data_IF_879556006341
#
_entry.id   IF_879556006341
#
_cell.length_a   1.000
_cell.length_b   1.000
_cell.length_c   1.000
_cell.angle_alpha   90.00
_cell.angle_beta   90.00
_cell.angle_gamma   90.00
#
_symmetry.space_group_name_H-M   'P 1'
#
loop_
_entity.id
_entity.type
_entity.pdbx_description
1 polymer ?
#
# COMPACT_ATOMS: atom_id res chain seq x y z
N UNK A 1 -26.76 19.13 -1.07
CA UNK A 1 -27.50 17.46 -1.58
C UNK A 1 -26.51 16.60 -2.22
N UNK A 2 -25.15 16.77 -1.67
CA UNK A 2 -24.10 16.41 -3.00
C UNK A 2 -23.77 14.69 -2.82
N UNK A 3 -23.26 14.27 -1.71
CA UNK A 3 -23.16 13.21 -1.51
C UNK A 3 -23.99 12.00 -0.89
N UNK A 4 -25.03 11.56 -1.70
CA UNK A 4 -25.18 10.53 -0.82
C UNK A 4 -24.77 8.84 -1.14
N UNK A 5 -24.08 8.39 -0.27
CA UNK A 5 -23.74 6.99 -0.31
C UNK A 5 -24.14 5.81 0.22
N UNK A 6 -25.95 6.15 0.56
CA UNK A 6 -26.63 5.14 0.33
C UNK A 6 -28.12 5.77 0.43
N UNK A 7 -29.17 5.04 -0.39
CA UNK A 7 -30.16 5.07 -0.95
C UNK A 7 -31.10 4.04 -0.36
N UNK A 8 -32.48 4.52 -0.41
CA UNK A 8 -33.61 3.67 -0.01
C UNK A 8 -34.14 3.58 1.31
N UNK A 9 -35.31 2.99 1.39
CA UNK A 9 -35.79 2.96 2.66
C UNK A 9 -35.27 2.17 3.88
N UNK A 10 -35.18 2.62 4.84
CA UNK A 10 -34.62 2.17 6.28
C UNK A 10 -34.41 0.57 6.63
N UNK A 11 -35.51 -0.33 5.61
CA UNK A 11 -35.05 -1.48 5.63
C UNK A 11 -34.71 -2.22 4.11
N UNK A 12 -33.96 -1.37 3.67
CA UNK A 12 -33.76 -1.52 2.44
C UNK A 12 -32.61 -0.42 1.98
N UNK A 13 -31.73 0.10 2.58
CA UNK A 13 -30.56 0.51 2.22
C UNK A 13 -29.81 -0.26 1.18
N UNK A 14 -29.49 0.75 0.56
CA UNK A 14 -28.69 0.30 -0.76
C UNK A 14 -27.49 1.19 -0.68
N UNK A 15 -26.20 0.47 -0.90
CA UNK A 15 -24.98 1.22 -0.88
C UNK A 15 -24.87 1.88 -2.48
N UNK A 16 -24.16 3.04 -2.81
CA UNK A 16 -23.75 3.47 -3.89
C UNK A 16 -22.65 2.82 -4.38
N UNK A 17 -22.10 2.05 -5.76
CA UNK A 17 -21.34 0.82 -6.20
C UNK A 17 -20.27 1.44 -5.67
N UNK A 18 -19.39 2.53 -6.12
CA UNK A 18 -18.12 2.75 -5.24
C UNK A 18 -18.04 2.53 -3.91
N UNK A 19 -19.03 2.98 -3.07
CA UNK A 19 -18.62 2.00 -1.82
C UNK A 19 -18.80 0.42 -1.82
N UNK A 20 -20.22 0.22 -2.41
CA UNK A 20 -19.95 -1.06 -2.34
C UNK A 20 -18.45 -2.08 -2.38
N UNK A 21 -18.37 -1.23 -3.89
CA UNK A 21 -16.62 -1.72 -4.36
C UNK A 21 -15.89 -1.82 -3.63
N UNK A 22 -15.49 -0.54 -2.88
CA UNK A 22 -14.65 0.03 -1.50
C UNK A 22 -14.79 -1.43 -0.27
N UNK A 23 -15.95 -1.55 0.34
CA UNK A 23 -16.12 -2.06 1.33
C UNK A 23 -16.71 -4.00 1.00
N UNK A 24 -16.73 -4.31 -0.09
CA UNK A 24 -17.00 -5.32 -0.49
C UNK A 24 -16.04 -6.21 -1.17
N UNK A 25 -15.23 -6.97 -0.58
CA UNK A 25 -13.61 -7.70 -0.62
C UNK A 25 -14.54 -8.64 -1.90
N UNK A 26 -13.14 -9.29 -2.63
CA UNK A 26 -13.43 -10.36 -3.53
C UNK A 26 -12.66 -11.13 -3.38
N UNK A 27 -11.94 -12.53 -3.92
CA UNK A 27 -11.08 -13.12 -3.85
C UNK A 27 -9.85 -12.68 -4.27
N UNK A 28 -9.83 -12.24 -5.54
CA UNK A 28 -8.91 -11.58 -6.10
C UNK A 28 -8.75 -10.14 -5.14
N UNK A 29 -9.09 -9.57 -4.34
CA UNK A 29 -9.06 -8.39 -4.08
C UNK A 29 -9.91 -8.63 -2.40
N UNK A 30 -9.32 -8.83 -1.30
CA UNK A 30 -9.72 -9.07 -0.26
C UNK A 30 -10.42 -7.88 0.56
N UNK A 31 -9.88 -6.36 -0.02
CA UNK A 31 -10.58 -5.52 0.44
C UNK A 31 -9.57 -5.05 2.00
N UNK A 32 -9.89 -3.79 1.95
CA UNK A 32 -9.22 -3.14 3.70
C UNK A 32 -10.30 -3.58 5.01
N UNK A 33 -11.81 -3.96 4.65
CA UNK A 33 -12.04 -4.20 5.77
C UNK A 33 -11.40 -5.66 6.79
N UNK A 34 -10.91 -6.72 6.05
CA UNK A 34 -10.09 -8.13 6.71
C UNK A 34 -11.38 -9.19 6.13
N UNK A 35 -12.64 -8.61 5.42
CA UNK A 35 -13.88 -9.61 4.82
C UNK A 35 -13.25 -10.08 4.02
N UNK A 36 -13.35 -12.28 4.25
CA UNK A 36 -13.75 -13.02 2.76
C UNK A 36 -14.37 -12.47 1.48
N UNK A 37 -14.11 -12.94 0.52
CA UNK A 37 -15.17 -13.29 -0.72
C UNK A 37 -16.62 -13.46 0.22
N UNK A 38 -17.70 -13.02 -0.70
CA UNK A 38 -18.96 -13.85 -0.16
C UNK A 38 -18.78 -15.68 -0.85
N UNK A 39 -19.45 -16.47 0.10
CA UNK A 39 -20.30 -17.34 0.40
C UNK A 39 -20.46 -18.10 -1.27
N UNK A 40 -20.47 -17.20 -1.91
CA UNK A 40 -21.09 -17.61 -3.37
C UNK A 40 -19.68 -16.96 -4.09
N UNK A 41 -18.87 -16.37 -4.30
CA UNK A 41 -17.87 -16.62 -5.03
C UNK A 41 -16.59 -17.49 -4.14
N UNK A 42 -16.99 -17.75 -3.10
CA UNK A 42 -15.66 -18.72 -2.56
C UNK A 42 -16.37 -20.29 -3.24
N UNK A 43 -17.15 -20.49 -3.57
CA UNK A 43 -17.87 -21.63 -4.08
C UNK A 43 -18.26 -21.58 -5.25
N UNK A 44 -17.84 -20.75 -6.29
CA UNK A 44 -17.42 -20.92 -7.75
C UNK A 44 -16.40 -21.74 -8.21
N UNK A 45 -17.16 -23.03 -9.02
CA UNK A 45 -16.09 -23.88 -9.61
C UNK A 45 -16.08 -25.36 -8.91
N UNK A 46 -17.31 -25.19 -7.47
CA UNK A 46 -17.27 -26.67 -6.49
C UNK A 46 -18.56 -27.28 -7.48
N UNK A 47 -18.22 -29.03 -7.45
CA UNK A 47 -19.44 -29.73 -8.01
C UNK A 47 -20.89 -29.68 -7.18
N UNK A 48 -21.77 -29.62 -7.93
CA UNK A 48 -23.10 -29.77 -7.33
C UNK A 48 -22.81 -30.34 -5.96
N UNK A 49 -22.48 -31.95 -5.96
CA UNK A 49 -22.87 -33.11 -4.89
C UNK A 49 -21.35 -32.34 -3.76
N UNK A 50 -20.66 -31.68 -3.92
CA UNK A 50 -19.81 -30.85 -3.11
C UNK A 50 -20.70 -30.33 -2.09
N UNK A 51 -21.40 -29.13 -3.11
CA UNK A 51 -22.28 -28.27 -2.55
C UNK A 51 -23.04 -29.36 -1.70
N UNK A 52 -23.78 -30.28 -1.87
CA UNK A 52 -24.58 -30.89 -1.09
C UNK A 52 -24.14 -31.64 -0.28
N UNK A 53 -23.16 -31.81 0.06
CA UNK A 53 -21.88 -32.78 1.43
C UNK A 53 -22.16 -31.49 2.15
N UNK A 54 -21.69 -30.47 1.68
CA UNK A 54 -21.55 -29.06 2.51
C UNK A 54 -23.25 -28.68 3.42
N UNK A 55 -24.18 -28.63 2.62
CA UNK A 55 -25.38 -28.84 3.29
C UNK A 55 -25.81 -29.99 4.44
N UNK A 56 -25.30 -31.11 4.12
CA UNK A 56 -25.99 -32.09 4.58
C UNK A 56 -25.05 -32.33 5.89
N UNK A 57 -23.67 -31.50 6.09
CA UNK A 57 -22.75 -31.51 6.77
C UNK A 57 -23.10 -30.52 8.08
N UNK A 58 -23.59 -29.52 7.52
CA UNK A 58 -24.27 -28.35 7.99
C UNK A 58 -25.69 -28.52 8.58
N UNK A 59 -26.31 -29.68 8.47
CA UNK A 59 -27.85 -29.61 8.87
C UNK A 59 -28.90 -29.47 8.17
N UNK A 60 -28.99 -28.87 6.92
CA UNK A 60 -29.52 -28.07 5.95
C UNK A 60 -29.90 -29.38 4.68
N UNK A 61 -31.51 -29.08 4.82
CA UNK A 61 -32.28 -30.05 3.89
C UNK A 61 -31.51 -29.87 2.45
N UNK A 62 -31.40 -31.18 1.46
CA UNK A 62 -31.04 -31.11 0.26
C UNK A 62 -31.59 -30.61 -0.63
N UNK A 63 -31.05 -29.56 -1.83
CA UNK A 63 -31.69 -28.74 -2.64
C UNK A 63 -31.90 -29.41 -4.24
N UNK A 64 -32.08 -28.89 -4.91
CA UNK A 64 -32.78 -29.34 -6.48
C UNK A 64 -31.60 -28.60 -7.50
N UNK A 65 -30.45 -27.54 -6.94
CA UNK A 65 -29.77 -27.14 -8.27
C UNK A 65 -28.47 -26.70 -6.76
N UNK A 66 -27.42 -26.42 -7.61
CA UNK A 66 -26.44 -25.42 -7.12
C UNK A 66 -26.40 -24.06 -6.22
N UNK A 67 -27.21 -23.39 -6.98
CA UNK A 67 -27.77 -22.06 -6.54
C UNK A 67 -28.50 -21.96 -5.68
N UNK A 68 -29.80 -22.98 -5.52
CA UNK A 68 -30.37 -23.09 -4.44
C UNK A 68 -29.32 -23.55 -3.08
N UNK A 69 -28.38 -24.51 -3.51
CA UNK A 69 -27.62 -24.78 -2.25
C UNK A 69 -26.79 -23.94 -1.51
N UNK A 70 -26.33 -22.54 -2.74
CA UNK A 70 -25.38 -22.19 -2.09
C UNK A 70 -26.53 -20.83 -1.66
N UNK A 71 -27.27 -20.56 -1.84
CA UNK A 71 -28.40 -19.89 -1.36
C UNK A 71 -28.99 -20.06 0.07
N UNK A 72 -28.98 -21.33 0.11
CA UNK A 72 -29.21 -22.17 1.97
C UNK A 72 -28.47 -22.09 2.41
N UNK A 73 -26.91 -22.44 2.11
CA UNK A 73 -26.00 -21.89 3.18
C UNK A 73 -25.80 -20.38 3.38
N UNK A 74 -25.42 -19.78 2.41
CA UNK A 74 -25.87 -18.48 2.81
C UNK A 74 -26.58 -18.06 3.65
N UNK A 75 -27.92 -17.92 3.69
CA UNK A 75 -29.28 -18.18 4.52
C UNK A 75 -28.44 -18.40 5.80
N UNK A 76 -28.22 -19.67 6.06
CA UNK A 76 -27.90 -20.38 7.09
C UNK A 76 -26.52 -19.83 7.90
N UNK A 77 -25.57 -19.01 6.95
CA UNK A 77 -24.63 -17.97 7.58
C UNK A 77 -25.15 -16.62 8.20
N UNK A 78 -26.21 -15.96 7.66
CA UNK A 78 -26.82 -14.80 7.61
C UNK A 78 -27.77 -14.83 8.70
N UNK A 79 -28.47 -15.96 9.06
CA UNK A 79 -29.46 -15.98 10.02
C UNK A 79 -28.62 -16.30 11.39
N UNK A 80 -29.29 -15.15 12.63
CA UNK A 80 -27.90 -15.62 13.42
C UNK A 80 -28.54 -16.31 14.95
N UNK A 81 -29.59 -16.74 14.47
CA UNK A 81 -29.64 -17.85 15.73
C UNK A 81 -29.57 -19.49 14.84
N UNK A 82 -29.55 -19.63 13.80
CA UNK A 82 -29.06 -20.71 13.22
C UNK A 82 -27.64 -21.16 12.79
N UNK A 83 -26.94 -19.84 13.04
CA UNK A 83 -25.30 -19.64 12.53
C UNK A 83 -25.21 -20.14 13.89
N UNK A 84 -25.39 -19.33 15.15
CA UNK A 84 -25.36 -19.72 16.10
C UNK A 84 -25.15 -21.05 16.85
N UNK A 85 -26.32 -21.32 16.68
CA UNK A 85 -26.73 -23.21 17.18
C UNK A 85 -25.65 -23.91 16.50
N UNK A 86 -25.16 -23.82 15.56
CA UNK A 86 -24.08 -24.39 14.32
C UNK A 86 -22.98 -24.61 15.18
N UNK A 87 -22.61 -22.95 15.54
CA UNK A 87 -21.33 -22.68 16.13
C UNK A 87 -20.90 -23.40 17.10
N UNK A 88 -22.17 -23.27 18.37
CA UNK A 88 -22.51 -24.18 19.54
C UNK A 88 -22.30 -25.48 19.25
N UNK A 89 -22.04 -26.19 18.38
CA UNK A 89 -21.48 -27.58 17.98
C UNK A 89 -20.51 -27.40 17.85
N UNK A 90 -19.25 -26.67 17.47
CA UNK A 90 -18.11 -26.48 17.67
C UNK A 90 -17.05 -27.02 18.24
N UNK A 91 -16.14 -27.69 18.21
CA UNK A 91 -14.56 -28.07 18.75
C UNK A 91 -14.61 -26.38 19.31
N UNK A 92 -13.83 -26.17 20.30
CA UNK A 92 -13.30 -25.13 21.01
C UNK A 92 -12.39 -24.79 20.07
N UNK A 93 -11.09 -25.71 19.41
CA UNK A 93 -10.27 -25.21 18.83
C UNK A 93 -10.22 -24.63 17.16
N UNK A 94 -11.74 -25.11 16.71
CA UNK A 94 -12.37 -24.38 15.32
C UNK A 94 -12.63 -23.11 16.03
N UNK A 95 -13.01 -22.87 17.16
CA UNK A 95 -13.63 -21.34 17.42
C UNK A 95 -12.14 -20.66 17.79
N UNK A 96 -11.27 -20.71 18.25
CA UNK A 96 -10.15 -20.25 18.47
C UNK A 96 -9.52 -19.74 16.77
N UNK A 97 -9.28 -20.89 15.93
CA UNK A 97 -9.13 -20.96 14.66
C UNK A 97 -10.06 -19.46 14.23
N UNK A 98 -11.37 -19.56 13.96
CA UNK A 98 -11.87 -18.60 13.76
C UNK A 98 -11.62 -17.11 13.84
N UNK A 99 -11.37 -17.00 15.63
CA UNK A 99 -11.19 -15.52 16.50
C UNK A 99 -9.86 -15.12 15.19
N UNK A 100 -8.71 -15.78 15.06
CA UNK A 100 -7.21 -15.41 14.46
C UNK A 100 -8.08 -14.86 12.86
N UNK A 101 -8.53 -15.26 12.18
CA UNK A 101 -9.21 -15.01 10.53
C UNK A 101 -10.13 -13.57 10.92
N UNK A 102 -10.79 -13.57 12.19
CA UNK A 102 -12.52 -13.10 12.26
C UNK A 102 -11.81 -11.56 11.81
N UNK A 103 -10.46 -10.50 12.13
CA UNK A 103 -10.33 -9.67 11.94
C UNK A 103 -8.77 -9.33 11.31
N UNK A 104 -8.69 -10.46 11.28
CA UNK A 104 -7.00 -10.48 10.55
C UNK A 104 -6.89 -10.92 9.09
N UNK A 105 -6.27 -11.11 8.07
CA UNK A 105 -6.47 -11.98 6.70
C UNK A 105 -7.27 -12.93 6.78
N UNK A 106 -8.42 -12.86 5.33
CA UNK A 106 -9.68 -13.99 5.66
C UNK A 106 -9.12 -15.13 5.51
N UNK A 107 -8.10 -15.51 4.93
CA UNK A 107 -7.43 -16.54 4.48
C UNK A 107 -6.11 -17.44 5.74
N UNK A 108 -6.01 -18.71 5.40
CA UNK A 108 -5.09 -19.46 6.21
C UNK A 108 -4.75 -20.49 5.22
N UNK A 109 -3.35 -20.50 5.66
CA UNK A 109 -2.58 -22.17 4.97
C UNK A 109 -2.90 -23.24 5.61
N UNK A 110 -2.98 -24.16 4.73
CA UNK A 110 -3.46 -25.66 5.30
C UNK A 110 -3.06 -26.25 3.75
N UNK A 111 -2.52 -27.78 3.96
CA UNK A 111 -2.24 -28.36 3.20
C UNK A 111 -3.74 -29.16 2.31
N UNK A 112 -4.17 -29.55 1.54
CA UNK A 112 -5.05 -30.17 1.22
C UNK A 112 -6.79 -30.00 0.85
N UNK A 113 -6.18 -28.59 0.82
CA UNK A 113 -7.73 -27.41 1.32
C UNK A 113 -8.55 -27.82 0.57
N UNK A 114 -8.25 -28.35 -0.81
CA UNK A 114 -9.60 -28.98 -1.93
C UNK A 114 -9.83 -30.16 -1.60
N UNK A 115 -9.57 -31.10 -0.68
CA UNK A 115 -9.88 -32.20 -0.46
C UNK A 115 -11.20 -32.23 0.36
N UNK A 116 -12.26 -33.16 -0.73
CA UNK A 116 -13.38 -33.15 -0.05
C UNK A 116 -13.86 -33.67 1.64
N UNK A 117 -13.88 -33.21 2.53
CA UNK A 117 -14.18 -33.75 3.88
C UNK A 117 -15.92 -33.69 4.39
N UNK A 118 -16.07 -34.31 4.74
CA UNK A 118 -17.38 -34.74 5.24
C UNK A 118 -17.45 -34.32 6.46
N UNK A 119 -19.12 -34.64 7.30
CA UNK A 119 -18.82 -34.53 9.19
C UNK A 119 -18.36 -35.40 9.93
N UNK A 120 -18.49 -36.85 9.30
CA UNK A 120 -18.04 -37.92 9.17
C UNK A 120 -16.78 -37.99 9.42
N UNK A 121 -16.21 -37.47 8.67
CA UNK A 121 -14.61 -37.79 8.25
C UNK A 121 -13.71 -36.52 8.96
N UNK A 122 -14.01 -35.84 9.21
CA UNK A 122 -13.31 -34.65 10.14
C UNK A 122 -12.82 -34.93 11.18
N UNK A 123 -11.23 -35.21 11.19
CA UNK A 123 -10.49 -35.57 12.07
C UNK A 123 -9.61 -34.09 12.88
N UNK A 124 -9.67 -33.29 12.07
CA UNK A 124 -8.82 -31.80 12.67
C UNK A 124 -10.24 -30.77 12.47
N UNK A 125 -9.76 -29.29 13.58
CA UNK A 125 -10.49 -28.20 13.76
C UNK A 125 -10.76 -27.94 12.06
N UNK A 126 -9.56 -27.69 11.44
CA UNK A 126 -9.64 -27.03 9.98
C UNK A 126 -10.68 -27.74 9.31
N UNK A 127 -10.86 -29.41 9.29
CA UNK A 127 -11.19 -30.61 8.43
C UNK A 127 -12.99 -30.81 9.16
N UNK A 128 -13.89 -29.93 10.20
CA UNK A 128 -14.35 -29.42 11.08
C UNK A 128 -15.58 -28.37 10.53
N UNK A 129 -14.76 -27.68 10.21
CA UNK A 129 -15.21 -26.01 9.25
C UNK A 129 -14.59 -26.15 8.26
N UNK A 130 -14.48 -27.33 7.26
CA UNK A 130 -14.60 -27.13 5.79
C UNK A 130 -15.67 -28.15 5.46
N UNK A 131 -16.12 -29.09 6.11
CA UNK A 131 -17.01 -29.93 6.19
C UNK A 131 -17.93 -28.95 6.11
N UNK A 132 -18.41 -27.76 7.10
CA UNK A 132 -19.87 -27.30 7.50
C UNK A 132 -19.92 -26.10 6.48
N UNK A 133 -18.97 -25.99 5.85
CA UNK A 133 -18.80 -24.25 4.62
C UNK A 133 -18.64 -23.09 5.73
N UNK A 134 -17.84 -23.19 6.64
CA UNK A 134 -17.87 -22.37 7.44
C UNK A 134 -16.16 -21.63 7.46
N UNK A 135 -15.21 -22.61 6.60
CA UNK A 135 -14.05 -22.23 6.37
C UNK A 135 -14.41 -22.76 4.57
N UNK A 136 -13.95 -22.23 3.15
CA UNK A 136 -13.77 -22.68 2.15
C UNK A 136 -12.46 -22.83 1.50
N UNK A 137 -12.41 -23.52 0.54
CA UNK A 137 -11.26 -23.15 0.15
C UNK A 137 -10.67 -22.67 -1.59
N UNK A 138 -9.75 -21.72 -1.01
CA UNK A 138 -9.65 -20.47 -2.42
C UNK A 138 -8.36 -21.15 -2.71
N UNK A 139 -7.52 -22.13 -2.63
CA UNK A 139 -6.15 -22.81 -3.35
C UNK A 139 -6.19 -24.05 -3.03
N UNK A 140 -5.22 -24.85 -4.08
CA UNK A 140 -5.07 -26.35 -3.23
C UNK A 140 -4.13 -26.56 -1.47
N UNK A 141 -3.68 -25.00 -1.35
CA UNK A 141 -2.95 -24.66 0.44
C UNK A 141 -3.20 -23.58 1.14
N UNK A 142 -4.62 -23.17 0.88
CA UNK A 142 -5.33 -22.09 1.21
C UNK A 142 -7.05 -22.21 1.45
N UNK A 143 -7.36 -21.65 2.49
CA UNK A 143 -8.43 -21.44 3.06
C UNK A 143 -9.10 -20.14 3.20
N UNK A 144 -10.68 -19.99 2.76
CA UNK A 144 -10.31 -18.44 3.13
C UNK A 144 -11.99 -18.50 4.13
N UNK A 145 -11.86 -17.10 4.92
CA UNK A 145 -13.71 -17.26 6.13
C UNK A 145 -14.53 -16.11 5.22
N UNK A 146 -15.36 -16.93 4.68
CA UNK A 146 -16.66 -16.54 3.62
C UNK A 146 -17.18 -15.23 4.50
N UNK A 147 -17.38 -13.83 3.70
CA UNK A 147 -17.77 -12.69 4.63
C UNK A 147 -19.34 -13.11 5.18
N UNK A 148 -20.06 -14.01 5.51
CA UNK A 148 -21.09 -14.07 6.32
C UNK A 148 -20.77 -14.22 7.28
N UNK A 149 -20.30 -15.48 7.24
CA UNK A 149 -19.65 -16.05 8.52
C UNK A 149 -18.44 -15.02 8.99
N UNK A 150 -17.53 -14.24 8.80
CA UNK A 150 -17.09 -13.15 9.28
C UNK A 150 -17.97 -12.24 9.50
N UNK A 151 -18.89 -11.62 9.40
CA UNK A 151 -19.97 -10.91 9.52
C UNK A 151 -20.81 -10.61 10.79
N UNK A 152 -21.65 -12.69 10.97
CA UNK A 152 -22.13 -13.02 11.81
C UNK A 152 -20.98 -12.62 12.97
N UNK A 153 -19.40 -13.26 13.07
CA UNK A 153 -19.18 -13.56 14.55
C UNK A 153 -18.12 -11.86 15.03
N UNK A 154 -18.52 -11.32 14.19
CA UNK A 154 -18.34 -9.36 14.34
C UNK A 154 -19.38 -8.71 14.68
N UNK A 155 -20.29 -9.77 15.00
CA UNK A 155 -22.01 -9.18 15.59
C UNK A 155 -22.08 -7.73 14.74
N UNK A 156 -22.03 -8.67 13.44
CA UNK A 156 -22.35 -7.75 12.13
C UNK A 156 -21.98 -6.00 11.93
N UNK A 157 -20.36 -5.95 12.25
CA UNK A 157 -19.28 -5.22 11.92
C UNK A 157 -18.11 -5.19 11.46
N UNK A 158 -18.53 -4.32 10.24
CA UNK A 158 -17.65 -4.35 8.98
C UNK A 158 -15.92 -3.59 9.42
N UNK A 159 -15.54 -3.12 10.88
CA UNK A 159 -14.94 -2.71 11.03
C UNK A 159 -14.54 -3.23 12.35
N UNK A 160 -13.19 -3.21 13.20
CA UNK A 160 -12.90 -3.76 14.49
C UNK A 160 -13.63 -2.37 15.14
N UNK A 161 -12.79 -1.25 14.93
CA UNK A 161 -12.80 0.07 15.20
C UNK A 161 -13.13 1.10 14.15
N UNK A 162 -14.18 2.16 14.88
CA UNK A 162 -14.67 2.92 14.11
C UNK A 162 -13.99 4.07 14.31
N UNK A 163 -13.61 5.14 13.20
CA UNK A 163 -12.92 5.97 13.40
C UNK A 163 -13.88 7.05 12.87
N UNK A 164 -14.82 7.63 13.12
CA UNK A 164 -15.49 8.58 12.61
C UNK A 164 -14.91 10.09 12.62
N UNK A 165 -14.31 10.52 13.56
CA UNK A 165 -13.73 11.67 13.19
C UNK A 165 -11.97 11.89 12.97
N UNK A 166 -11.46 12.67 12.05
CA UNK A 166 -9.73 12.74 11.82
C UNK A 166 -9.63 12.83 13.37
N UNK A 167 -8.64 11.94 13.10
CA UNK A 167 -7.52 11.67 13.98
C UNK A 167 -6.52 13.19 13.90
N UNK A 168 -6.28 14.00 15.19
CA UNK A 168 -5.47 15.40 14.81
C UNK A 168 -3.63 14.77 14.89
N UNK A 169 -2.80 15.29 14.00
CA UNK A 169 -1.34 14.72 13.98
C UNK A 169 -1.45 15.59 15.59
N UNK A 170 -0.63 14.86 17.05
CA UNK A 170 -0.17 15.27 17.97
C UNK A 170 1.56 15.28 18.20
N UNK A 171 2.24 16.09 17.22
CA UNK A 171 3.44 16.11 17.24
C UNK A 171 4.27 16.19 18.56
N UNK A 172 5.50 15.49 18.94
CA UNK A 172 5.45 15.07 20.17
C UNK A 172 6.92 15.98 20.32
N UNK A 173 7.67 16.37 19.52
CA UNK A 173 8.75 17.09 18.93
C UNK A 173 8.35 18.63 19.26
N UNK A 174 9.49 19.33 20.42
CA UNK A 174 9.05 20.83 20.87
C UNK A 174 9.55 21.89 19.12
N UNK A 175 8.02 22.62 19.15
CA UNK A 175 8.03 23.77 18.26
C UNK A 175 9.41 24.16 17.91
N UNK A 176 10.32 24.56 16.88
CA UNK A 176 11.25 25.23 16.61
C UNK A 176 11.12 26.66 16.16
N UNK A 177 11.90 27.26 16.30
CA UNK A 177 11.84 28.70 15.80
C UNK A 177 11.92 28.84 14.14
N UNK A 178 10.84 29.13 13.52
CA UNK A 178 10.26 29.05 12.12
C UNK A 178 11.14 30.21 11.18
N UNK A 179 12.20 31.36 12.04
CA UNK A 179 13.20 31.33 11.11
C UNK A 179 14.57 30.32 10.97
N UNK A 180 15.04 29.76 12.26
CA UNK A 180 15.97 28.40 11.94
C UNK A 180 15.46 27.56 10.94
N UNK A 181 13.88 27.29 11.21
CA UNK A 181 13.76 26.51 10.35
C UNK A 181 14.13 26.89 8.58
N UNK A 182 13.52 28.01 8.50
CA UNK A 182 13.84 28.66 6.81
C UNK A 182 15.22 28.57 6.66
N UNK A 183 16.49 29.09 7.68
CA UNK A 183 17.36 29.36 7.21
C UNK A 183 18.27 27.59 7.00
N UNK A 184 17.72 26.90 7.72
CA UNK A 184 18.09 25.02 7.23
C UNK A 184 17.47 24.77 6.12
N UNK A 185 16.70 25.39 6.06
CA UNK A 185 16.08 24.63 4.64
C UNK A 185 16.45 25.42 3.49
N UNK A 186 17.12 27.12 3.57
CA UNK A 186 17.16 27.17 2.55
C UNK A 186 18.89 26.68 1.94
N UNK A 187 19.45 26.56 3.48
CA UNK A 187 21.00 25.85 3.48
C UNK A 187 20.69 24.42 2.21
N UNK A 188 19.96 23.56 2.63
CA UNK A 188 19.28 22.14 1.80
C UNK A 188 19.49 22.62 0.56
N UNK A 189 18.09 23.35 0.05
CA UNK A 189 17.87 23.85 -1.59
C UNK A 189 18.91 24.39 -1.91
N UNK A 190 20.06 24.68 -1.61
CA UNK A 190 21.34 25.42 -1.82
C UNK A 190 22.41 24.22 -2.52
N UNK A 191 22.26 23.57 -1.32
CA UNK A 191 23.14 22.29 -1.57
C UNK A 191 22.86 21.02 -2.32
N UNK A 192 21.50 21.06 -2.75
CA UNK A 192 20.61 20.50 -3.64
C UNK A 192 20.80 21.09 -4.85
N UNK A 193 20.57 21.96 -5.34
CA UNK A 193 21.39 22.78 -6.44
C UNK A 193 22.96 22.36 -6.87
N UNK A 194 23.93 22.30 -5.87
CA UNK A 194 25.10 22.31 -5.99
C UNK A 194 25.30 20.47 -6.34
N UNK A 195 24.82 19.87 -5.40
CA UNK A 195 24.82 18.20 -5.62
C UNK A 195 24.71 18.08 -7.12
N UNK A 196 23.38 18.25 -7.74
CA UNK A 196 22.98 17.99 -8.94
C UNK A 196 23.85 18.66 -10.59
N UNK A 197 24.22 19.95 -9.69
CA UNK A 197 25.46 20.22 -10.85
C UNK A 197 26.79 19.21 -11.12
N UNK A 198 27.53 19.46 -9.77
CA UNK A 198 28.51 18.44 -9.27
C UNK A 198 27.87 17.08 -9.88
N UNK A 199 27.10 16.39 -10.21
CA UNK A 199 27.05 15.23 -10.60
C UNK A 199 26.63 15.28 -12.15
N UNK A 200 25.34 16.46 -12.37
CA UNK A 200 25.78 16.51 -14.03
C UNK A 200 27.18 17.07 -14.74
N UNK A 201 27.59 17.53 -14.00
CA UNK A 201 29.34 17.46 -14.47
C UNK A 201 30.12 16.88 -14.40
N UNK A 202 30.33 15.78 -13.27
CA UNK A 202 30.62 14.33 -13.81
C UNK A 202 30.40 13.69 -14.08
N UNK A 203 29.62 13.47 -14.93
CA UNK A 203 28.32 12.17 -15.92
C UNK A 203 28.90 13.20 -17.46
N UNK A 204 28.93 14.41 -17.59
CA UNK A 204 29.23 15.01 -18.81
C UNK A 204 30.39 14.88 -18.93
N UNK A 205 31.49 14.61 -18.21
CA UNK A 205 32.68 14.26 -18.38
C UNK A 205 33.20 12.61 -18.67
N UNK A 206 32.04 11.75 -17.87
CA UNK A 206 32.66 10.41 -18.22
C UNK A 206 31.42 9.47 -17.63
N UNK A 207 30.67 9.49 -18.90
CA UNK A 207 28.95 9.24 -19.14
C UNK A 207 28.92 7.66 -18.33
N UNK A 208 28.47 6.81 -17.58
CA UNK A 208 28.38 5.60 -16.98
C UNK A 208 27.74 5.03 -18.56
N UNK A 209 27.41 3.46 -18.35
CA UNK A 209 27.11 3.15 -19.58
C UNK A 209 25.67 2.36 -19.06
N UNK A 210 24.77 2.31 -19.81
CA UNK A 210 23.32 2.06 -19.40
C UNK A 210 23.38 0.55 -19.29
N UNK A 211 22.66 -0.29 -18.44
CA UNK A 211 22.24 -2.07 -18.14
C UNK A 211 21.25 -2.00 -19.55
N UNK A 212 21.66 -3.88 -20.14
CA UNK A 212 20.80 -4.29 -20.78
C UNK A 212 19.35 -4.05 -20.15
N UNK A 213 19.01 -4.39 -19.33
CA UNK A 213 17.94 -4.47 -18.67
C UNK A 213 17.06 -2.87 -18.14
N UNK A 214 17.51 -1.89 -18.61
CA UNK A 214 17.77 -0.34 -18.17
C UNK A 214 18.36 -0.32 -16.86
N UNK A 215 18.79 1.03 -16.34
CA UNK A 215 19.07 2.08 -15.52
C UNK A 215 20.73 1.52 -15.23
N UNK A 216 21.33 2.11 -14.39
CA UNK A 216 22.65 1.88 -13.48
C UNK A 216 23.27 0.83 -13.19
N UNK A 217 24.45 0.59 -13.42
CA UNK A 217 24.67 -0.31 -12.69
C UNK A 217 25.79 -0.36 -11.40
N UNK A 218 25.61 -1.30 -10.53
CA UNK A 218 25.98 -0.97 -8.94
C UNK A 218 27.65 -0.64 -8.53
N UNK A 219 28.00 -1.10 -9.79
CA UNK A 219 29.73 -0.22 -9.47
C UNK A 219 29.70 1.32 -9.67
N UNK A 220 28.61 1.68 -10.64
CA UNK A 220 28.65 3.26 -10.89
C UNK A 220 27.89 4.09 -10.14
N UNK A 221 27.04 3.52 -9.80
CA UNK A 221 25.96 3.95 -8.44
C UNK A 221 27.34 4.10 -7.01
N UNK A 222 27.98 3.43 -7.09
CA UNK A 222 29.12 3.29 -5.54
C UNK A 222 29.87 4.37 -6.35
N UNK A 223 30.89 4.27 -7.07
CA UNK A 223 31.48 5.42 -7.96
C UNK A 223 30.99 7.17 -7.33
N UNK A 224 29.68 6.86 -8.35
CA UNK A 224 28.89 8.18 -7.92
C UNK A 224 28.58 8.62 -6.35
N UNK A 225 28.44 7.83 -5.67
CA UNK A 225 28.34 8.00 -4.01
C UNK A 225 29.85 8.61 -3.54
N UNK A 226 30.32 7.93 -3.58
CA UNK A 226 31.69 8.61 -3.34
C UNK A 226 32.39 9.56 -4.30
N UNK A 227 31.94 9.68 -5.35
CA UNK A 227 32.39 11.13 -5.88
C UNK A 227 31.46 11.91 -5.47
N UNK A 228 30.37 12.25 -4.95
CA UNK A 228 29.33 13.17 -4.15
C UNK A 228 29.58 13.00 -2.61
N UNK A 229 30.68 12.20 -2.28
CA UNK A 229 31.01 12.35 -1.02
C UNK A 229 29.69 11.63 -0.05
N UNK A 230 28.71 10.70 -0.60
CA UNK A 230 26.99 10.42 -0.14
C UNK A 230 27.38 9.14 0.03
N UNK A 231 25.87 8.93 0.41
CA UNK A 231 25.43 7.22 0.60
C UNK A 231 25.23 6.71 -0.85
N UNK A 232 24.81 5.72 -0.86
CA UNK A 232 24.59 5.06 -2.66
C UNK A 232 23.09 5.36 -2.26
N UNK A 233 21.99 5.56 -1.67
CA UNK A 233 20.87 6.24 -1.57
C UNK A 233 20.56 7.23 -1.92
N UNK A 234 21.00 8.60 -1.27
CA UNK A 234 21.44 9.80 -1.84
C UNK A 234 21.97 10.11 -2.90
N UNK A 235 23.06 9.10 -3.47
CA UNK A 235 23.51 9.18 -4.87
C UNK A 235 22.23 8.87 -5.61
N UNK A 236 21.67 7.69 -5.33
CA UNK A 236 20.33 7.24 -6.22
C UNK A 236 19.31 8.33 -5.94
N UNK A 237 18.58 9.18 -5.18
CA UNK A 237 18.35 10.57 -4.85
C UNK A 237 18.35 11.14 -6.07
N UNK A 238 19.62 11.17 -6.37
CA UNK A 238 19.89 12.54 -6.97
C UNK A 238 20.34 12.06 -8.54
N UNK A 239 20.20 10.95 -8.29
CA UNK A 239 20.18 10.72 -10.31
C UNK A 239 19.17 10.36 -10.91
N UNK A 240 17.96 10.20 -9.48
CA UNK A 240 16.42 9.42 -10.04
C UNK A 240 15.88 11.29 -9.73
N UNK A 241 16.25 12.19 -9.71
CA UNK A 241 15.54 14.06 -9.47
C UNK A 241 16.26 14.38 -11.05
N UNK A 242 17.71 14.04 -10.96
CA UNK A 242 17.68 14.60 -12.49
C UNK A 242 17.43 13.96 -13.50
N UNK A 243 17.52 12.97 -13.73
CA UNK A 243 16.25 12.00 -14.49
C UNK A 243 15.49 12.68 -14.25
N UNK A 244 14.20 12.54 -13.33
CA UNK A 244 12.50 12.91 -13.06
C UNK A 244 12.68 14.72 -13.48
N UNK A 245 13.53 15.51 -13.62
CA UNK A 245 13.82 16.84 -13.96
C UNK A 245 13.90 16.98 -15.31
N UNK A 246 14.10 15.73 -16.52
CA UNK A 246 14.92 15.45 -17.82
C UNK A 246 16.21 15.91 -17.99
N UNK A 247 17.18 16.43 -16.71
CA UNK A 247 18.13 17.01 -16.97
C UNK A 247 19.31 15.46 -17.11
N UNK A 248 19.18 14.56 -16.95
CA UNK A 248 19.56 13.35 -17.38
C UNK A 248 18.91 12.26 -17.89
N UNK A 249 19.41 11.76 -19.33
CA UNK A 249 18.87 10.94 -19.67
C UNK A 249 19.87 10.08 -20.72
N UNK A 250 19.03 9.08 -20.96
CA UNK A 250 20.22 8.04 -21.67
C UNK A 250 20.66 8.28 -23.20
N UNK A 251 21.48 8.89 -23.57
CA UNK A 251 21.95 9.40 -25.08
C UNK A 251 21.50 9.09 -26.03
N UNK A 252 20.86 7.68 -25.92
CA UNK A 252 20.24 6.90 -27.41
C UNK A 252 21.61 6.34 -28.60
N UNK A 253 22.91 6.27 -27.93
CA UNK A 253 23.41 5.96 -28.97
C UNK A 253 23.71 4.33 -29.06
N UNK A 254 24.48 3.77 -29.94
CA UNK A 254 24.69 2.13 -30.26
C UNK A 254 24.84 1.75 -28.83
N UNK A 255 26.24 2.47 -28.06
CA UNK A 255 26.72 2.12 -26.68
C UNK A 255 26.10 3.12 -25.63
N UNK A 256 24.81 2.99 -25.67
CA UNK A 256 24.28 4.04 -24.76
C UNK A 256 24.38 4.18 -23.26
N UNK A 257 24.56 5.50 -23.30
CA UNK A 257 25.33 6.23 -21.61
C UNK A 257 24.38 6.73 -21.16
N UNK A 258 24.37 7.15 -20.22
CA UNK A 258 23.69 7.91 -19.48
C UNK A 258 24.14 9.32 -19.21
N UNK A 259 23.72 10.24 -19.52
CA UNK A 259 24.61 11.67 -19.71
C UNK A 259 23.70 12.77 -19.51
N UNK A 260 24.22 14.26 -19.31
CA UNK A 260 23.63 15.20 -19.45
C UNK A 260 22.73 15.57 -20.52
N UNK A 261 21.72 15.99 -20.54
CA UNK A 261 20.32 16.08 -21.96
C UNK A 261 20.82 18.09 -22.18
N UNK A 262 20.58 18.32 -23.08
CA UNK A 262 20.26 19.92 -23.68
C UNK A 262 19.90 20.93 -22.50
N UNK A 263 18.85 20.06 -21.64
CA UNK A 263 18.14 20.71 -20.90
C UNK A 263 19.09 21.30 -19.51
N UNK A 264 20.10 20.34 -19.00
CA UNK A 264 21.07 20.86 -18.70
C UNK A 264 21.62 22.17 -18.31
N UNK A 265 22.18 22.64 -20.13
CA UNK A 265 22.35 24.12 -20.21
C UNK A 265 21.75 24.89 -20.20
N UNK A 266 20.60 24.81 -20.47
CA UNK A 266 19.64 25.93 -20.21
C UNK A 266 18.90 25.81 -18.54
N UNK A 267 19.02 25.14 -17.69
CA UNK A 267 18.84 25.00 -16.24
C UNK A 267 20.23 25.80 -15.15
N UNK A 268 21.50 25.88 -16.19
CA UNK A 268 22.42 26.40 -16.05
C UNK A 268 22.89 28.06 -16.10
N UNK A 269 21.73 28.35 -16.99
CA UNK A 269 21.50 30.11 -17.13
C UNK A 269 20.41 30.69 -16.34
N UNK A 270 19.46 29.74 -15.92
CA UNK A 270 18.76 29.92 -14.69
C UNK A 270 19.63 30.41 -13.27
N UNK A 271 18.67 31.44 -12.42
CA UNK A 271 18.76 31.77 -11.00
C UNK A 271 18.80 30.44 -10.00
N UNK A 272 19.78 30.29 -9.07
CA UNK A 272 19.40 29.79 -7.85
C UNK A 272 17.96 28.90 -7.52
N UNK A 273 17.47 30.00 -7.10
CA UNK A 273 16.12 30.02 -6.79
C UNK A 273 14.81 29.10 -7.89
N UNK A 274 14.86 29.44 -8.99
CA UNK A 274 14.72 28.71 -10.50
C UNK A 274 15.04 27.76 -10.76
N UNK A 275 16.35 27.46 -10.40
CA UNK A 275 16.87 25.94 -10.87
C UNK A 275 16.93 25.05 -9.30
N UNK A 276 16.25 25.16 -8.79
CA UNK A 276 15.42 24.82 -7.41
C UNK A 276 14.17 24.48 -7.66
N UNK A 277 13.50 25.19 -8.09
CA UNK A 277 11.88 25.14 -8.16
C UNK A 277 11.51 23.90 -9.24
N UNK A 278 12.66 23.76 -10.61
CA UNK A 278 12.83 22.99 -11.18
C UNK A 278 12.62 21.47 -10.57
N UNK A 279 13.81 21.71 -9.70
CA UNK A 279 13.71 20.06 -8.85
C UNK A 279 13.05 19.92 -8.40
N UNK A 280 12.17 20.68 -7.36
CA UNK A 280 11.39 20.97 -6.49
C UNK A 280 10.08 20.02 -7.23
N UNK A 281 9.81 20.83 -8.16
CA UNK A 281 8.30 20.91 -9.01
C UNK A 281 8.64 19.42 -9.68
N UNK A 282 9.65 19.24 -10.28
CA UNK A 282 10.13 17.50 -10.58
C UNK A 282 9.58 16.18 -10.21
N UNK A 283 10.51 16.05 -7.94
CA UNK A 283 10.10 16.11 -7.52
C UNK A 283 8.78 15.71 -6.55
N UNK A 284 8.17 16.16 -6.76
CA UNK A 284 6.59 16.42 -6.33
C UNK A 284 5.68 15.68 -7.33
N UNK A 285 5.95 15.90 -8.67
CA UNK A 285 5.45 15.34 -9.51
C UNK A 285 5.57 13.46 -9.86
N UNK A 286 7.26 13.20 -9.45
CA UNK A 286 7.85 12.43 -9.86
C UNK A 286 7.16 10.77 -9.50
N UNK A 287 7.28 9.78 -9.81
CA UNK A 287 6.31 8.52 -9.74
C UNK A 287 7.34 7.73 -9.46
N UNK A 288 8.55 8.01 -9.49
CA UNK A 288 9.87 7.29 -9.25
C UNK A 288 9.52 7.35 -7.94
N UNK A 289 10.73 5.86 -6.85
CA UNK A 289 10.82 5.86 -5.58
C UNK A 289 12.60 5.44 -5.27
N UNK A 290 13.24 6.79 -5.64
CA UNK A 290 15.10 6.35 -4.95
C UNK A 290 15.21 5.47 -3.62
N UNK A 291 14.38 5.56 -3.10
CA UNK A 291 14.19 4.81 -1.33
C UNK A 291 14.38 2.96 -2.15
N UNK A 292 13.43 2.69 -2.97
CA UNK A 292 13.89 1.32 -3.38
C UNK A 292 14.79 0.43 -4.08
N UNK A 293 16.28 1.80 -4.38
CA UNK A 293 16.87 1.20 -4.91
C UNK A 293 18.08 0.20 -4.32
N UNK A 294 18.27 -0.52 -4.14
CA UNK A 294 19.41 -1.85 -3.85
C UNK A 294 17.98 -2.93 -3.30
N UNK A 295 16.86 -2.64 -3.17
CA UNK A 295 15.79 -3.38 -2.28
C UNK A 295 15.61 -4.45 -3.78
N UNK A 296 15.51 -5.97 -2.73
CA UNK A 296 15.26 -6.82 -3.93
C UNK A 296 13.81 -6.48 -4.48
N UNK A 297 13.23 -7.02 -5.84
CA UNK A 297 12.11 -7.18 -7.02
C UNK A 297 11.73 -8.42 -6.89
N UNK A 298 10.49 -8.26 -7.24
CA UNK A 298 9.48 -9.35 -7.41
C UNK A 298 10.65 -11.05 -7.96
N UNK A 299 11.48 -10.56 -8.15
CA UNK A 299 12.28 -12.07 -8.69
C UNK A 299 13.36 -12.29 -7.36
N UNK A 300 13.32 -11.30 -6.05
CA UNK A 300 14.56 -11.55 -5.37
C UNK A 300 15.98 -10.59 -6.02
N UNK A 301 15.80 -10.38 -6.91
CA UNK A 301 17.14 -9.40 -7.51
C UNK A 301 16.86 -8.25 -7.03
N UNK A 302 18.22 -7.34 -6.90
CA UNK A 302 18.08 -5.92 -6.40
C UNK A 302 17.50 -4.94 -7.79
N UNK A 303 16.68 -4.18 -7.13
CA UNK A 303 16.55 -3.33 -8.42
C UNK A 303 17.74 -1.93 -8.26
N UNK A 304 17.93 -1.62 -9.75
CA UNK A 304 18.74 -0.48 -10.11
C UNK A 304 18.43 0.42 -9.87
N UNK A 305 19.34 1.75 -9.98
CA UNK A 305 19.08 2.83 -9.89
C UNK A 305 18.59 3.28 -11.25
N UNK A 306 18.08 4.38 -11.56
CA UNK A 306 17.39 4.39 -12.80
C UNK A 306 17.19 3.40 -13.80
N UNK A 307 16.25 2.42 -12.70
CA UNK A 307 15.72 0.84 -13.96
C UNK A 307 14.46 1.32 -13.73
N UNK A 308 13.37 0.49 -14.74
CA UNK A 308 11.62 0.91 -14.57
C UNK A 308 11.07 0.31 -13.18
N UNK A 309 12.04 0.01 -12.36
CA UNK A 309 11.16 -0.99 -11.37
C UNK A 309 11.45 -0.14 -10.08
N UNK A 310 11.32 1.25 -10.15
CA UNK A 310 11.29 2.48 -8.92
C UNK A 310 10.03 2.82 -9.17
N UNK A 311 9.17 2.96 -10.53
CA UNK A 311 7.93 3.15 -10.12
C UNK A 311 6.85 3.17 -9.41
N UNK A 312 6.42 3.57 -8.57
CA UNK A 312 4.95 3.82 -7.81
C UNK A 312 4.31 4.82 -8.10
N UNK A 313 3.50 4.52 -9.03
CA UNK A 313 1.86 5.24 -8.91
C UNK A 313 1.01 6.20 -8.14
N UNK A 314 1.34 5.80 -6.81
CA UNK A 314 1.14 6.15 -5.77
C UNK A 314 1.64 7.22 -4.98
N UNK A 315 3.00 7.55 -4.86
CA UNK A 315 4.53 8.12 -4.66
C UNK A 315 3.84 9.69 -4.59
N UNK A 316 3.47 10.36 -5.88
CA UNK A 316 3.02 11.75 -6.28
C UNK A 316 1.81 12.08 -5.22
N UNK A 317 0.78 11.47 -5.45
CA UNK A 317 -0.55 11.46 -4.26
C UNK A 317 0.04 11.29 -2.77
N UNK A 318 0.87 10.56 -1.79
CA UNK A 318 1.02 10.54 -0.76
C UNK A 318 2.28 11.63 -0.42
N UNK A 319 3.24 12.21 -1.50
CA UNK A 319 3.92 12.93 -1.35
C UNK A 319 3.26 14.48 -0.50
N UNK A 320 2.15 14.69 -1.82
CA UNK A 320 1.38 15.90 -1.45
C UNK A 320 0.65 16.06 -0.77
N UNK A 321 -0.38 14.94 0.01
CA UNK A 321 -0.97 14.82 1.19
C UNK A 321 0.27 14.68 2.39
N UNK A 322 1.26 14.16 2.71
CA UNK A 322 2.22 14.41 3.66
C UNK A 322 2.47 16.30 3.49
N UNK A 323 2.61 16.75 2.77
CA UNK A 323 3.09 18.19 2.30
C UNK A 323 2.07 19.00 3.24
N UNK A 324 0.70 18.63 2.49
CA UNK A 324 -0.04 19.11 3.12
C UNK A 324 -0.73 19.26 4.48
N UNK A 325 -0.99 17.99 4.77
CA UNK A 325 -0.73 17.54 6.74
C UNK A 325 0.12 18.24 7.18
N UNK A 326 1.40 18.73 6.74
CA UNK A 326 2.59 19.61 7.65
C UNK A 326 2.10 20.94 7.25
N UNK A 327 1.69 21.28 6.14
CA UNK A 327 1.42 22.59 5.99
C UNK A 327 -0.25 22.91 6.88
N UNK A 328 -0.58 22.10 7.25
CA UNK A 328 -1.98 22.10 8.53
C UNK A 328 -1.21 22.68 9.69
N UNK A 329 0.01 22.37 10.44
CA UNK A 329 0.81 22.52 11.64
C UNK A 329 1.38 23.42 11.90
N UNK A 330 1.31 23.86 12.94
CA UNK A 330 1.88 25.66 13.39
C UNK A 330 3.18 25.52 12.76
N UNK A 331 3.39 26.95 12.43
CA UNK A 331 5.25 27.04 11.66
C UNK A 331 6.07 26.57 12.75
N UNK A 332 6.86 25.95 12.29
CA UNK A 332 7.86 25.81 13.03
C UNK A 332 7.96 23.98 13.88
N UNK A 333 6.71 23.51 13.74
CA UNK A 333 6.13 22.16 14.20
C UNK A 333 6.66 20.89 13.42
N UNK A 334 8.04 20.16 13.99
CA UNK A 334 8.43 18.91 13.33
C UNK A 334 7.39 17.90 13.52
N UNK A 335 7.20 17.37 12.50
CA UNK A 335 6.11 15.55 12.64
C UNK A 335 6.96 14.46 11.82
N UNK A 336 7.06 13.44 12.45
CA UNK A 336 7.55 12.44 11.94
C UNK A 336 6.04 11.67 11.12
N UNK A 337 6.92 10.57 10.68
CA UNK A 337 5.48 9.48 9.74
C UNK A 337 4.82 9.11 10.38
N UNK A 338 4.68 8.36 11.53
CA UNK A 338 4.16 7.61 12.56
C UNK A 338 3.36 8.86 13.18
N UNK A 339 3.35 10.32 13.29
CA UNK A 339 2.25 11.00 13.75
C UNK A 339 1.75 11.47 13.01
N UNK A 340 1.85 11.74 11.21
CA UNK A 340 1.20 11.83 10.55
C UNK A 340 0.27 10.78 9.66
N UNK A 341 0.46 9.89 9.76
CA UNK A 341 -0.27 8.46 9.35
C UNK A 341 -1.50 8.39 9.65
N UNK A 342 -1.66 8.46 10.86
CA UNK A 342 -2.91 8.03 11.60
C UNK A 342 -4.25 9.04 10.34
N UNK A 343 -3.51 10.29 10.45
CA UNK A 343 -4.21 11.47 9.77
C UNK A 343 -4.55 10.91 8.26
N UNK A 344 -3.16 10.74 7.70
CA UNK A 344 -3.33 10.39 5.98
C UNK A 344 -3.77 9.45 5.62
N UNK A 345 -4.28 7.98 6.53
CA UNK A 345 -4.86 6.73 6.88
C UNK A 345 -6.54 7.36 6.84
N UNK A 346 -7.09 8.13 7.62
CA UNK A 346 -8.12 8.79 7.41
C UNK A 346 -8.49 9.38 6.42
N UNK A 347 -7.72 10.00 5.85
CA UNK A 347 -8.11 11.33 4.46
C UNK A 347 -8.21 9.95 3.71
N UNK A 348 -7.61 9.18 3.47
CA UNK A 348 -7.72 8.24 2.19
C UNK A 348 -7.21 7.10 2.40
N UNK A 349 -8.33 6.36 3.01
CA UNK A 349 -8.20 4.85 3.31
C UNK A 349 -8.01 4.08 2.81
N UNK A 350 -8.40 4.07 0.73
CA UNK A 350 -8.28 3.60 -0.05
C UNK A 350 -6.63 3.22 -0.56
N UNK A 351 -6.06 4.23 -0.27
CA UNK A 351 -4.72 5.01 -0.66
C UNK A 351 -3.80 4.38 0.03
N UNK A 352 -3.54 3.22 0.37
CA UNK A 352 -2.57 2.50 1.29
C UNK A 352 -1.10 2.36 0.28
N UNK A 353 -2.08 1.67 -0.56
CA UNK A 353 -0.80 0.30 -2.11
C UNK A 353 -0.66 -0.66 -0.86
N UNK A 354 -0.42 -1.86 -1.83
CA UNK A 354 0.08 -3.32 -1.18
C UNK A 354 0.47 -3.05 -0.05
N UNK A 355 0.51 -4.31 0.78
CA UNK A 355 1.05 -4.67 2.09
C UNK A 355 2.22 -5.13 1.46
N UNK A 356 3.07 -4.99 2.74
CA UNK A 356 4.75 -5.51 2.14
C UNK A 356 4.49 -7.43 3.28
N UNK A 357 5.73 -7.73 3.41
CA UNK A 357 5.52 -8.99 3.92
C UNK A 357 5.62 -8.61 5.66
N UNK A 358 6.35 -7.36 6.10
CA UNK A 358 6.03 -6.55 7.25
C UNK A 358 4.87 -6.20 7.94
N UNK A 359 3.68 -6.14 7.08
CA UNK A 359 2.64 -5.98 7.47
C UNK A 359 2.00 -4.64 7.50
N UNK A 360 3.11 -3.55 6.85
CA UNK A 360 3.29 -1.97 6.49
C UNK A 360 2.48 -2.13 5.05
N UNK A 361 2.10 -1.01 5.07
CA UNK A 361 1.11 -0.25 3.42
C UNK A 361 2.73 0.20 2.63
N UNK A 362 2.52 0.30 1.83
CA UNK A 362 3.50 1.26 0.32
C UNK A 362 3.39 2.58 0.67
N UNK A 363 2.31 3.47 1.71
CA UNK A 363 1.95 4.74 2.09
C UNK A 363 2.88 4.95 3.12
N UNK A 364 3.00 3.83 3.90
CA UNK A 364 3.34 4.14 5.48
C UNK A 364 5.07 4.34 5.12
N UNK A 365 6.17 3.45 4.06
CA UNK A 365 7.06 3.60 3.34
C UNK A 365 7.49 5.13 3.46
N UNK A 366 6.33 5.37 1.60
CA UNK A 366 6.41 6.67 1.06
C UNK A 366 6.30 7.96 1.86
N UNK A 367 5.39 7.71 3.02
CA UNK A 367 5.36 8.75 4.02
C UNK A 367 7.08 9.01 4.61
N UNK A 368 7.57 8.53 5.04
CA UNK A 368 8.74 8.17 5.70
C UNK A 368 9.59 8.90 4.46
N UNK A 369 9.50 8.37 3.56
CA UNK A 369 10.66 8.39 2.64
C UNK A 369 10.36 10.09 1.90
N UNK A 370 9.18 10.49 1.98
CA UNK A 370 8.55 11.88 1.82
C UNK A 370 9.70 12.74 2.51
N UNK A 371 9.21 12.45 3.65
CA UNK A 371 10.21 13.28 4.91
C UNK A 371 11.22 13.49 4.87
N UNK A 372 12.03 12.21 4.48
CA UNK A 372 13.62 12.30 4.25
C UNK A 372 14.04 13.43 2.75
N UNK A 373 13.21 13.16 2.32
CA UNK A 373 13.87 13.65 1.01
C UNK A 373 13.26 15.00 0.73
N UNK A 374 12.43 15.37 1.40
CA UNK A 374 12.14 17.04 1.69
C UNK A 374 13.20 17.94 2.54
N UNK A 375 13.35 16.77 3.59
CA UNK A 375 14.75 17.62 3.84
C UNK A 375 16.13 18.00 3.31
N UNK A 376 16.62 17.00 2.19
CA UNK A 376 17.07 16.88 1.23
C UNK A 376 17.10 18.06 0.41
N UNK A 377 16.23 18.37 0.23
CA UNK A 377 15.39 19.13 -0.93
C UNK A 377 15.74 20.61 -0.40
N UNK A 378 15.92 20.94 1.07
CA UNK A 378 14.80 21.99 2.06
C UNK A 378 13.52 22.76 1.56
N UNK A 379 12.91 21.34 1.53
CA UNK A 379 11.48 21.41 1.65
C UNK A 379 11.03 22.07 3.25
N UNK A 380 11.77 21.39 3.93
CA UNK A 380 11.71 20.92 5.07
C UNK A 380 12.69 21.28 5.69
N UNK A 381 13.00 21.87 6.89
CA UNK A 381 14.12 22.19 7.70
C UNK A 381 14.28 22.22 8.94
N UNK A 382 14.88 21.08 10.03
CA UNK A 382 15.13 21.15 11.06
C UNK A 382 13.55 20.02 11.33
N UNK A 383 13.42 19.04 10.19
CA UNK A 383 12.38 18.42 10.47
C UNK A 383 10.94 19.13 10.43
N UNK A 384 10.31 20.49 10.12
CA UNK A 384 9.49 21.39 9.82
C UNK A 384 9.40 21.83 8.35
N UNK A 385 7.77 21.74 8.54
CA UNK A 385 7.61 22.76 6.97
C UNK A 385 8.43 24.00 6.83
N UNK A 386 9.09 24.27 6.09
CA UNK A 386 9.38 25.97 5.44
C UNK A 386 8.82 26.75 5.22
N UNK A 387 8.48 27.86 5.43
CA UNK A 387 7.28 29.17 5.30
C UNK A 387 7.49 29.22 3.40
N UNK A 388 8.42 28.89 2.50
CA UNK A 388 8.71 28.74 1.28
C UNK A 388 7.80 27.51 0.39
N UNK A 389 7.60 26.96 1.60
CA UNK A 389 7.04 25.46 1.23
C UNK A 389 5.66 25.38 1.29
N UNK A 390 5.10 26.21 1.95
CA UNK A 390 3.85 26.33 2.32
C UNK A 390 2.92 26.79 1.41
#
# INVERSE_FOLDING_TARGET
>A
RDRALLWGPDNGLRLVLAVREALAPTAANPGRTGLGPTLADATVGMSPARLQQLLASAGQPATPDPVSAVAALTALLTDRARCAALLDTAPEAALRLLDRLVWGPPTGTVPDATRPVTAEDAQSPVEWLLARGLLLPSSPGSVVLPRELALHLRGGRTHRTVEPVQPEPVPAAAPRDPQAVDGAAAGQAHTAVKTVEELLDAWGLTPPPTLRAGGLGVRDLKRTAQALESTEQQAAFWLELSYASGLLAPDGEADECWAPTPAYDTWLQLDTAERWSVLAGAWLAATRVPALTGTPDGKGKPRAALGPELDRTLAPSVRRATLALLAELPPGTPATADELLPTLRWQRPLRGGPTGPDGRELRDDLTAWTLAEAELLGITGRGALAAPAR
#
